data_IF_029791692615
#
_entry.id   IF_029791692615
#
_cell.length_a   1.000
_cell.length_b   1.000
_cell.length_c   1.000
_cell.angle_alpha   90.00
_cell.angle_beta   90.00
_cell.angle_gamma   90.00
#
_symmetry.space_group_name_H-M   'P 1'
#
loop_
_entity.id
_entity.type
_entity.pdbx_description
1 polymer ?
#
# COMPACT_ATOMS: atom_id res chain seq x y z
N UNK A 1 -6.38 -11.02 39.50
CA UNK A 1 -6.88 -10.53 38.41
C UNK A 1 -5.37 -10.32 37.29
N UNK A 2 -5.15 -10.94 36.68
CA UNK A 2 -3.96 -10.73 36.05
C UNK A 2 -3.86 -9.62 35.07
N UNK A 3 -3.14 -8.42 35.10
CA UNK A 3 -3.15 -7.64 34.37
C UNK A 3 -2.65 -8.02 33.32
N UNK A 4 -3.38 -7.63 32.14
CA UNK A 4 -2.87 -7.65 30.48
C UNK A 4 -1.90 -7.30 30.11
N UNK A 5 -0.69 -7.77 29.54
CA UNK A 5 0.61 -6.68 29.39
C UNK A 5 -0.03 -5.33 28.93
N UNK A 6 1.19 -4.32 28.98
CA UNK A 6 0.83 -3.03 28.07
C UNK A 6 1.03 -3.60 26.58
N UNK A 7 0.97 -4.62 26.18
CA UNK A 7 1.56 -4.38 24.50
C UNK A 7 1.16 -6.30 24.43
N UNK A 8 -0.05 -6.45 23.86
CA UNK A 8 -0.26 -7.71 23.37
C UNK A 8 0.63 -8.78 22.65
N UNK A 9 0.86 -10.03 22.46
CA UNK A 9 1.68 -10.28 21.83
C UNK A 9 1.18 -11.75 20.90
N UNK A 10 1.57 -12.06 20.13
CA UNK A 10 0.99 -13.47 19.16
C UNK A 10 0.74 -14.48 20.26
N UNK A 11 2.03 -14.49 21.16
CA UNK A 11 1.76 -15.55 22.09
C UNK A 11 0.66 -15.66 23.27
N UNK A 12 0.00 -14.22 23.73
CA UNK A 12 -0.96 -14.16 24.56
C UNK A 12 -2.10 -14.10 23.91
N UNK A 13 -2.57 -14.19 22.43
CA UNK A 13 -3.48 -14.55 21.90
C UNK A 13 -3.84 -15.92 21.64
N UNK A 14 -2.79 -16.83 21.56
CA UNK A 14 -2.36 -18.17 21.10
C UNK A 14 -2.93 -19.00 22.23
N UNK A 15 -2.42 -18.40 23.60
CA UNK A 15 -3.35 -18.74 24.94
C UNK A 15 -4.40 -18.62 25.18
N UNK A 16 -4.84 -17.73 24.80
CA UNK A 16 -6.06 -17.40 24.81
C UNK A 16 -6.98 -17.79 24.16
N UNK A 17 -6.61 -18.30 22.75
CA UNK A 17 -7.34 -18.73 21.83
C UNK A 17 -6.91 -20.66 21.70
N UNK A 18 -6.25 -20.76 22.86
CA UNK A 18 -5.92 -22.50 23.26
C UNK A 18 -5.39 -22.88 21.73
N UNK A 19 -4.12 -22.62 21.35
CA UNK A 19 -3.98 -22.69 19.83
C UNK A 19 -2.53 -22.68 19.48
N UNK A 20 -1.74 -23.30 18.58
CA UNK A 20 -0.70 -22.71 18.71
C UNK A 20 -0.02 -21.55 17.83
N UNK A 21 0.60 -20.53 18.16
CA UNK A 21 1.51 -19.45 17.70
C UNK A 21 1.28 -19.28 16.42
N UNK A 22 1.97 -20.72 15.80
CA UNK A 22 2.41 -20.81 14.53
C UNK A 22 0.60 -20.84 13.43
N UNK A 23 -0.74 -21.46 14.57
CA UNK A 23 -2.22 -21.36 14.18
C UNK A 23 -2.07 -19.48 14.20
N UNK A 24 -2.28 -19.16 14.87
CA UNK A 24 -2.67 -17.54 15.06
C UNK A 24 -1.97 -16.95 14.26
N UNK A 25 -0.33 -16.86 13.75
CA UNK A 25 0.39 -16.26 12.59
C UNK A 25 -0.95 -16.53 11.48
N UNK A 26 -0.97 -18.11 11.13
CA UNK A 26 -1.87 -18.21 9.92
C UNK A 26 -3.17 -17.67 9.43
N UNK A 27 -3.72 -17.48 10.82
CA UNK A 27 -4.88 -16.54 11.13
C UNK A 27 -5.22 -15.46 10.77
N UNK A 28 -3.84 -14.78 11.25
CA UNK A 28 -3.61 -13.41 11.08
C UNK A 28 -3.47 -13.13 9.67
N UNK A 29 -2.43 -13.95 8.93
CA UNK A 29 -2.07 -13.66 7.56
C UNK A 29 -3.19 -14.07 6.72
N UNK A 30 -4.16 -14.88 6.85
CA UNK A 30 -5.48 -15.85 6.03
C UNK A 30 -4.19 -16.45 4.90
N UNK A 31 -3.06 -16.95 5.90
CA UNK A 31 -2.99 -18.34 5.38
C UNK A 31 -3.83 -20.02 5.55
N UNK A 32 -3.76 -20.75 4.44
CA UNK A 32 -4.73 -22.31 5.05
C UNK A 32 -4.64 -23.21 5.91
N UNK A 33 -4.52 -24.41 6.23
CA UNK A 33 -4.23 -24.84 6.85
C UNK A 33 -4.22 -24.98 8.26
N UNK A 34 -5.86 -24.13 9.13
CA UNK A 34 -6.52 -23.87 10.23
C UNK A 34 -7.65 -24.39 9.91
N UNK A 35 -8.23 -25.17 11.14
CA UNK A 35 -9.57 -25.73 11.41
C UNK A 35 -10.44 -24.11 11.00
N UNK A 36 -12.06 -24.50 10.51
CA UNK A 36 -13.02 -23.51 11.24
C UNK A 36 -13.02 -22.95 12.62
N UNK A 37 -12.93 -24.16 13.32
CA UNK A 37 -13.13 -23.85 14.69
C UNK A 37 -11.99 -23.14 15.36
N UNK A 38 -10.88 -23.44 15.22
CA UNK A 38 -9.50 -22.63 15.54
C UNK A 38 -9.61 -21.43 14.92
N UNK A 39 -10.10 -20.71 13.75
CA UNK A 39 -10.02 -19.85 13.06
C UNK A 39 -10.83 -18.72 13.59
N UNK A 40 -12.57 -19.15 13.83
CA UNK A 40 -13.28 -18.51 14.67
C UNK A 40 -12.72 -18.15 15.90
N UNK A 41 -12.56 -19.01 17.37
CA UNK A 41 -11.91 -18.99 18.47
C UNK A 41 -10.47 -17.52 18.28
N UNK A 42 -9.47 -17.77 17.19
CA UNK A 42 -8.39 -16.52 17.03
C UNK A 42 -8.94 -15.47 16.76
N UNK A 43 -10.09 -15.15 15.73
CA UNK A 43 -10.89 -14.07 15.22
C UNK A 43 -11.38 -13.58 16.01
N UNK A 44 -12.03 -14.10 17.03
CA UNK A 44 -13.08 -13.49 18.21
C UNK A 44 -11.90 -13.12 19.15
N UNK A 45 -10.91 -13.30 19.65
CA UNK A 45 -10.24 -12.64 20.40
C UNK A 45 -9.21 -11.77 20.01
N UNK A 46 -8.84 -11.89 18.62
CA UNK A 46 -8.32 -10.64 18.10
C UNK A 46 -9.53 -9.31 18.32
N UNK A 47 -10.46 -9.78 17.95
CA UNK A 47 -11.51 -8.77 17.72
C UNK A 47 -11.78 -7.95 19.10
N UNK A 48 -11.88 -9.27 20.22
CA UNK A 48 -12.17 -8.38 22.04
C UNK A 48 -10.60 -8.16 22.12
N UNK A 49 -9.70 -7.88 21.89
CA UNK A 49 -8.53 -7.40 22.57
C UNK A 49 -7.67 -6.07 21.87
N UNK A 50 -8.95 -5.86 20.72
CA UNK A 50 -8.29 -4.74 19.42
C UNK A 50 -7.16 -4.99 18.99
N UNK A 51 -6.47 -6.54 18.52
CA UNK A 51 -5.30 -6.66 18.59
C UNK A 51 -4.57 -5.77 17.02
N UNK A 52 -3.49 -4.86 16.91
CA UNK A 52 -3.42 -4.57 15.89
C UNK A 52 -2.22 -5.39 15.38
N UNK A 53 -1.91 -6.03 14.35
CA UNK A 53 -0.58 -6.74 14.07
C UNK A 53 0.91 -5.70 14.05
N UNK A 54 1.58 -6.20 14.74
CA UNK A 54 3.01 -4.73 14.80
C UNK A 54 3.57 -5.02 13.45
N UNK A 55 3.40 -4.31 12.34
CA UNK A 55 4.55 -4.26 11.53
C UNK A 55 5.05 -4.28 11.31
N UNK A 56 6.21 -3.64 12.05
CA UNK A 56 7.43 -3.40 12.80
C UNK A 56 8.29 -4.73 13.07
N UNK A 57 7.25 -5.27 14.02
CA UNK A 57 7.94 -6.91 14.12
C UNK A 57 8.18 -7.95 12.97
N UNK A 58 6.58 -7.96 11.91
CA UNK A 58 7.01 -8.54 10.99
C UNK A 58 7.67 -7.91 9.77
N UNK A 59 7.82 -6.62 9.52
CA UNK A 59 8.93 -6.66 8.57
C UNK A 59 10.31 -6.71 9.21
N UNK A 60 10.65 -6.31 10.56
CA UNK A 60 12.02 -7.10 10.77
C UNK A 60 12.06 -8.91 10.48
N UNK A 61 11.03 -9.43 10.65
CA UNK A 61 10.97 -10.70 11.13
C UNK A 61 11.07 -11.42 9.48
N UNK A 62 10.42 -10.57 8.93
CA UNK A 62 10.77 -11.00 7.22
C UNK A 62 12.23 -10.31 6.20
N UNK A 63 12.87 -11.58 5.95
CA UNK A 63 13.87 -11.08 5.17
C UNK A 63 13.75 -10.85 3.66
N UNK A 64 12.22 -10.67 3.59
CA UNK A 64 12.03 -10.09 2.14
C UNK A 64 11.90 -8.54 1.97
N UNK A 65 12.84 -8.26 1.09
CA UNK A 65 12.78 -6.67 0.40
C UNK A 65 12.13 -6.42 -0.36
N UNK A 66 10.99 -5.14 -0.49
CA UNK A 66 10.26 -5.11 -1.02
C UNK A 66 11.09 -3.43 -2.14
N UNK A 67 9.82 -3.65 -3.12
CA UNK A 67 10.84 -2.56 -3.67
C UNK A 67 9.51 -1.98 -4.66
N UNK A 68 9.70 -0.90 -4.14
CA UNK A 68 7.76 0.45 -5.03
C UNK A 68 8.87 1.23 -5.57
N UNK A 69 7.96 1.74 -6.86
CA UNK A 69 8.42 2.75 -7.54
C UNK A 69 7.48 3.45 -7.95
N UNK A 70 7.90 4.87 -7.59
CA UNK A 70 7.48 5.79 -7.99
C UNK A 70 7.05 6.72 -9.18
N UNK A 71 6.06 6.54 -10.20
CA UNK A 71 6.53 7.69 -11.59
C UNK A 71 5.59 8.72 -11.51
N UNK A 72 6.69 9.93 -11.58
CA UNK A 72 6.31 11.49 -11.25
C UNK A 72 6.45 12.11 -13.08
N UNK A 73 5.85 12.87 -13.28
CA UNK A 73 5.92 13.84 -14.10
C UNK A 73 7.62 14.84 -14.05
N UNK A 74 8.38 14.91 -14.79
CA UNK A 74 9.18 15.96 -14.54
C UNK A 74 8.85 17.14 -14.77
N UNK A 75 9.28 17.85 -13.95
CA UNK A 75 9.29 19.11 -13.10
C UNK A 75 10.24 20.23 -12.61
N UNK A 76 10.11 21.46 -12.60
CA UNK A 76 10.81 22.06 -12.13
C UNK A 76 10.89 22.31 -10.49
N UNK A 77 11.99 22.85 -9.94
CA UNK A 77 11.95 23.48 -8.77
C UNK A 77 10.79 24.63 -8.30
N UNK A 78 9.94 24.51 -7.25
CA UNK A 78 8.75 25.39 -7.02
C UNK A 78 7.94 24.43 -7.63
N UNK A 79 7.81 23.79 -8.71
CA UNK A 79 6.41 22.91 -8.85
C UNK A 79 5.89 22.73 -7.88
N UNK A 80 4.66 21.90 -8.15
CA UNK A 80 3.70 21.41 -7.31
C UNK A 80 4.03 19.62 -7.03
N UNK A 81 4.84 19.45 -7.54
CA UNK A 81 5.53 17.81 -7.95
C UNK A 81 6.60 18.05 -7.06
N UNK A 82 7.51 19.29 -7.15
CA UNK A 82 8.81 19.50 -6.10
C UNK A 82 8.21 18.90 -4.69
N UNK A 83 7.24 19.30 -3.80
CA UNK A 83 6.52 19.36 -2.55
C UNK A 83 6.35 17.58 -2.16
N UNK A 84 5.52 16.82 -3.33
CA UNK A 84 5.22 15.52 -3.20
C UNK A 84 6.91 14.48 -3.72
N UNK A 85 7.53 14.83 -4.50
CA UNK A 85 9.24 13.99 -4.47
C UNK A 85 9.55 14.52 -3.08
N UNK A 86 9.38 15.80 -2.46
CA UNK A 86 10.10 15.83 -0.69
C UNK A 86 9.64 14.94 0.24
N UNK A 87 7.90 14.87 -0.08
CA UNK A 87 7.66 13.62 0.46
C UNK A 87 8.01 12.49 0.64
N UNK A 88 8.00 12.40 -0.23
CA UNK A 88 8.45 10.69 -1.12
C UNK A 88 10.09 10.52 -0.16
N UNK A 89 11.11 11.59 -0.79
CA UNK A 89 12.27 11.43 0.06
C UNK A 89 12.12 11.19 1.26
N UNK A 90 11.30 12.21 2.30
CA UNK A 90 11.12 12.30 3.57
C UNK A 90 10.30 10.75 4.14
N UNK A 91 9.83 10.02 3.55
CA UNK A 91 8.88 8.45 3.42
C UNK A 91 10.13 7.72 3.41
N UNK A 92 11.22 7.83 2.19
CA UNK A 92 12.08 7.03 2.24
C UNK A 92 12.99 7.01 3.65
N UNK A 93 13.57 7.88 4.14
CA UNK A 93 14.63 8.04 4.85
C UNK A 93 13.66 7.53 6.23
N UNK A 94 12.56 7.82 6.53
CA UNK A 94 11.71 7.21 7.90
C UNK A 94 11.17 5.98 7.94
N UNK A 95 11.20 5.41 6.74
CA UNK A 95 10.86 3.48 6.58
C UNK A 95 12.12 3.47 6.15
N UNK A 96 13.59 3.47 6.24
CA UNK A 96 14.15 3.12 5.84
C UNK A 96 14.99 1.62 6.18
N UNK A 97 14.23 1.37 7.94
CA UNK A 97 14.89 0.05 8.35
C UNK A 97 13.64 -0.52 8.10
N UNK A 98 12.59 -0.74 7.32
CA UNK A 98 11.47 -1.72 7.15
C UNK A 98 12.19 -2.37 5.89
N UNK A 99 13.55 -2.62 5.22
CA UNK A 99 13.42 -3.67 4.56
C UNK A 99 12.82 -3.34 3.10
N UNK A 100 12.56 -1.71 2.80
CA UNK A 100 12.20 -1.30 1.56
C UNK A 100 13.07 -0.49 0.37
N UNK A 101 12.81 -0.58 -0.37
CA UNK A 101 13.41 0.08 -1.24
C UNK A 101 12.55 0.90 -2.45
N UNK A 102 12.55 2.09 -2.71
CA UNK A 102 11.67 3.37 -3.26
C UNK A 102 12.44 4.05 -4.44
N UNK A 103 11.95 3.40 -5.75
CA UNK A 103 13.21 4.17 -6.73
C UNK A 103 11.74 5.43 -7.40
N UNK A 104 12.37 6.66 -7.68
CA UNK A 104 11.71 7.54 -9.05
C UNK A 104 12.05 7.16 -9.84
N UNK A 105 10.67 7.03 -10.78
CA UNK A 105 10.98 7.74 -12.36
C UNK A 105 10.29 8.53 -12.72
N UNK A 106 10.78 9.25 -13.88
CA UNK A 106 10.39 10.42 -14.04
C UNK A 106 9.80 10.21 -16.01
N UNK A 107 8.72 10.69 -16.64
CA UNK A 107 8.27 11.04 -17.41
C UNK A 107 8.16 12.36 -18.09
N UNK A 108 8.20 12.73 -18.98
CA UNK A 108 7.59 13.72 -20.28
C UNK A 108 6.29 14.17 -19.72
N UNK A 109 5.96 15.33 -18.90
CA UNK A 109 3.99 15.30 -19.42
C UNK A 109 3.44 15.42 -20.41
N UNK A 110 3.98 15.80 -21.29
CA UNK A 110 3.55 16.49 -22.19
C UNK A 110 3.83 15.57 -23.97
N UNK A 111 4.40 14.39 -23.43
CA UNK A 111 5.17 13.55 -24.24
C UNK A 111 4.44 11.94 -23.79
N UNK A 112 3.53 11.58 -24.76
CA UNK A 112 3.18 10.16 -24.21
C UNK A 112 3.58 8.67 -24.29
N UNK A 113 4.86 9.00 -25.34
CA UNK A 113 5.71 8.28 -25.64
C UNK A 113 6.90 8.07 -24.40
N UNK A 114 7.22 9.29 -23.90
CA UNK A 114 7.49 8.96 -22.64
C UNK A 114 7.23 8.47 -21.67
N UNK A 115 5.50 8.74 -21.45
CA UNK A 115 4.81 7.79 -20.49
C UNK A 115 4.78 6.38 -20.66
N UNK A 116 4.57 5.86 -21.72
CA UNK A 116 4.70 4.37 -21.93
C UNK A 116 5.94 3.88 -22.33
N UNK A 117 7.04 4.60 -21.99
CA UNK A 117 8.62 3.91 -22.53
C UNK A 117 8.60 3.84 -20.54
N UNK A 118 8.48 4.72 -20.22
CA UNK A 118 8.39 4.82 -18.16
C UNK A 118 7.50 3.49 -17.42
N UNK A 119 6.83 3.67 -18.66
CA UNK A 119 5.72 2.62 -17.62
C UNK A 119 6.46 0.84 -18.09
N UNK A 120 6.38 0.98 -19.56
CA UNK A 120 7.25 -0.59 -19.88
C UNK A 120 8.53 -0.89 -18.65
N UNK A 121 9.42 0.09 -18.37
CA UNK A 121 10.54 0.14 -17.69
C UNK A 121 9.75 -0.60 -16.52
N UNK A 122 9.05 0.39 -15.60
CA UNK A 122 8.31 -0.37 -14.72
C UNK A 122 7.99 -1.70 -14.54
N UNK A 123 7.62 -1.95 -15.63
CA UNK A 123 6.79 -3.31 -15.49
C UNK A 123 7.69 -4.34 -15.92
N UNK A 124 9.09 -4.30 -16.27
CA UNK A 124 10.34 -5.14 -16.14
C UNK A 124 10.93 -5.40 -15.08
N UNK A 125 10.71 -4.43 -14.71
CA UNK A 125 11.14 -4.67 -12.86
C UNK A 125 10.57 -5.39 -12.11
N UNK A 126 9.26 -5.38 -12.36
CA UNK A 126 8.49 -6.03 -11.33
C UNK A 126 7.98 -5.97 -9.71
N UNK A 127 7.94 -4.45 -9.73
CA UNK A 127 7.94 -4.08 -8.03
C UNK A 127 6.82 -4.73 -7.84
N UNK A 128 7.03 -4.86 -6.09
CA UNK A 128 6.28 -4.85 -5.10
C UNK A 128 4.60 -4.09 -5.18
N UNK A 129 4.93 -3.11 -5.65
CA UNK A 129 4.10 -2.04 -5.88
C UNK A 129 4.53 -0.50 -6.63
N UNK A 130 3.56 -0.23 -7.34
CA UNK A 130 3.56 1.20 -7.83
C UNK A 130 2.63 2.53 -7.26
N UNK A 131 3.31 3.77 -7.34
CA UNK A 131 2.55 4.85 -6.94
C UNK A 131 2.98 6.04 -7.94
N UNK A 132 1.71 6.10 -8.70
CA UNK A 132 1.87 6.85 -10.05
C UNK A 132 1.13 8.21 -9.46
N UNK A 133 1.53 9.51 -10.38
CA UNK A 133 1.00 10.52 -10.87
C UNK A 133 0.88 11.04 -12.09
N UNK A 134 -0.32 10.79 -12.08
CA UNK A 134 -0.30 11.11 -13.95
C UNK A 134 -1.12 12.48 -14.32
N UNK A 135 -0.55 13.12 -15.46
CA UNK A 135 -1.26 14.47 -15.68
C UNK A 135 -2.55 14.56 -16.33
N UNK A 136 -2.04 13.02 -17.43
CA UNK A 136 -3.44 12.74 -18.27
C UNK A 136 -4.20 11.52 -17.90
N UNK A 137 -5.42 11.51 -17.31
CA UNK A 137 -5.99 10.09 -17.20
C UNK A 137 -6.14 8.99 -18.12
N UNK A 138 -6.11 9.86 -19.68
CA UNK A 138 -6.03 8.66 -20.74
C UNK A 138 -4.95 7.67 -20.44
N UNK A 139 -3.59 8.49 -20.58
CA UNK A 139 -2.89 7.50 -20.12
C UNK A 139 -2.42 6.54 -19.35
N UNK A 140 -3.24 6.69 -18.06
CA UNK A 140 -2.91 5.57 -16.79
C UNK A 140 -3.86 4.07 -17.46
N UNK A 141 -4.63 4.43 -18.28
CA UNK A 141 -5.55 2.82 -18.22
C UNK A 141 -4.79 1.84 -18.61
N UNK A 142 -3.87 2.20 -19.73
CA UNK A 142 -3.50 1.19 -20.53
C UNK A 142 -1.93 0.54 -19.49
N UNK A 143 -1.94 1.48 -18.47
CA UNK A 143 -0.52 0.57 -17.75
C UNK A 143 -1.24 0.11 -16.42
N UNK A 144 -2.32 0.74 -15.94
CA UNK A 144 -3.04 -0.18 -14.73
C UNK A 144 -3.84 -1.19 -15.03
N UNK A 145 -4.12 -1.83 -16.16
CA UNK A 145 -4.79 -3.25 -16.93
C UNK A 145 -3.32 -3.75 -16.95
N UNK A 146 -2.53 -3.35 -16.97
CA UNK A 146 -0.72 -4.35 -17.46
C UNK A 146 -0.96 -4.53 -16.10
N UNK A 147 -0.58 -3.66 -14.49
CA UNK A 147 0.08 -3.73 -13.44
C UNK A 147 -1.33 -4.93 -13.02
N UNK A 148 -2.05 -4.38 -13.19
CA UNK A 148 -3.45 -5.92 -12.46
C UNK A 148 -3.29 -7.19 -13.54
N UNK A 149 -3.13 -7.19 -15.02
CA UNK A 149 -2.76 -8.44 -15.31
C UNK A 149 -1.40 -9.10 -14.23
N UNK A 150 -0.39 -8.49 -14.17
CA UNK A 150 1.01 -8.80 -13.37
C UNK A 150 0.72 -8.78 -11.90
N UNK A 151 -0.86 -8.98 -11.49
CA UNK A 151 -0.85 -8.91 -9.69
C UNK A 151 -0.01 -7.87 -8.79
N UNK A 152 0.51 -6.38 -9.30
CA UNK A 152 1.28 -5.76 -9.11
C UNK A 152 0.58 -4.83 -8.25
N UNK A 153 0.36 -4.55 -7.49
CA UNK A 153 -0.79 -3.14 -6.55
C UNK A 153 0.30 -2.07 -6.89
N UNK A 154 -0.88 -0.88 -7.02
CA UNK A 154 -0.55 0.33 -7.55
C UNK A 154 -1.56 1.62 -7.01
N UNK A 155 -1.00 2.50 -6.49
CA UNK A 155 -2.05 3.76 -6.02
C UNK A 155 -1.59 4.52 -7.05
N UNK A 156 -2.77 6.21 -7.68
CA UNK A 156 -2.37 7.41 -8.45
C UNK A 156 -3.06 8.36 -7.11
N UNK A 157 -2.39 9.41 -7.40
CA UNK A 157 -2.99 11.04 -6.93
C UNK A 157 -2.88 11.40 -8.44
N UNK A 158 -4.23 12.08 -8.27
CA UNK A 158 -4.46 13.08 -9.34
C UNK A 158 -4.54 14.27 -8.50
N UNK A 159 -4.06 15.23 -10.04
CA UNK A 159 -4.09 16.83 -9.42
C UNK A 159 -5.23 17.09 -9.03
N UNK A 160 -5.93 18.23 -8.14
CA UNK A 160 -7.54 18.09 -7.77
C UNK A 160 -8.04 18.96 -8.77
N UNK A 161 -7.53 19.54 -9.53
CA UNK A 161 -8.12 20.37 -10.97
C UNK A 161 -9.07 19.64 -12.04
N UNK A 162 -9.20 18.04 -11.88
CA UNK A 162 -9.80 17.02 -13.07
C UNK A 162 -10.51 16.22 -12.29
N UNK A 163 -10.68 16.29 -11.43
CA UNK A 163 -11.84 14.92 -10.92
C UNK A 163 -13.32 16.00 -10.86
N UNK A 164 -13.48 16.59 -11.80
CA UNK A 164 -14.95 17.11 -12.17
C UNK A 164 -16.13 16.30 -12.64
N UNK A 165 -15.75 14.72 -12.60
CA UNK A 165 -17.01 14.01 -13.31
C UNK A 165 -17.10 12.90 -12.12
N UNK A 166 -18.35 12.96 -10.72
CA UNK A 166 -18.48 11.64 -10.17
C UNK A 166 -18.61 10.41 -10.41
N UNK A 167 -18.55 10.24 -11.67
CA UNK A 167 -18.73 9.17 -12.72
C UNK A 167 -17.52 8.52 -12.65
N UNK A 168 -16.37 8.80 -12.79
CA UNK A 168 -15.06 8.14 -12.78
C UNK A 168 -14.69 7.67 -11.60
N UNK A 169 -15.42 7.72 -10.26
CA UNK A 169 -14.94 7.19 -9.13
C UNK A 169 -15.48 6.23 -9.03
N UNK A 170 -16.78 6.01 -9.57
CA UNK A 170 -17.71 4.76 -9.15
C UNK A 170 -17.67 3.28 -9.95
N UNK A 171 -17.08 3.64 -11.14
CA UNK A 171 -16.74 2.59 -12.10
C UNK A 171 -15.18 1.46 -11.36
N UNK A 172 -14.54 2.39 -10.82
CA UNK A 172 -13.06 1.70 -10.29
C UNK A 172 -13.23 1.25 -8.76
N UNK A 173 -14.26 1.54 -7.89
CA UNK A 173 -14.23 1.16 -6.27
C UNK A 173 -14.48 -0.67 -5.94
N UNK A 174 -14.51 -1.54 -6.96
CA UNK A 174 -14.59 -2.52 -7.40
C UNK A 174 -13.92 -3.34 -7.02
N UNK A 175 -12.22 -2.88 -7.52
CA UNK A 175 -11.12 -3.56 -7.49
C UNK A 175 -10.31 -3.09 -6.19
N UNK A 176 -10.35 -4.32 -5.15
CA UNK A 176 -9.94 -4.60 -3.75
C UNK A 176 -8.25 -3.58 -3.70
N UNK A 177 -8.11 -3.14 -4.64
CA UNK A 177 -6.51 -2.52 -4.20
C UNK A 177 -6.24 -1.29 -4.84
N UNK A 178 -7.44 -0.84 -5.01
CA UNK A 178 -7.22 0.66 -5.65
C UNK A 178 -7.53 1.92 -4.64
N UNK A 179 -6.61 2.83 -4.01
CA UNK A 179 -6.58 3.62 -2.92
C UNK A 179 -5.95 5.27 -3.45
N UNK A 180 -7.34 5.64 -3.96
CA UNK A 180 -7.49 6.77 -4.01
C UNK A 180 -7.60 7.84 -3.29
N UNK A 181 -7.05 8.51 -2.76
CA UNK A 181 -7.10 10.14 -1.58
C UNK A 181 -6.99 11.11 -2.32
N UNK A 182 -8.01 11.57 -2.28
CA UNK A 182 -7.99 13.43 -2.21
C UNK A 182 -7.56 14.07 -1.04
N UNK A 183 -7.36 15.23 -1.18
CA UNK A 183 -7.04 16.03 -0.44
C UNK A 183 -8.25 16.81 0.74
N UNK A 184 -9.51 16.27 0.53
CA UNK A 184 -10.67 16.61 0.92
C UNK A 184 -10.95 15.50 2.48
N UNK A 185 -10.35 14.48 2.68
CA UNK A 185 -10.50 14.22 3.80
C UNK A 185 -9.66 14.08 5.07
N UNK A 186 -8.72 15.80 4.98
CA UNK A 186 -7.73 15.50 6.26
C UNK A 186 -8.36 17.23 6.56
N UNK A 187 -9.70 17.26 5.77
CA UNK A 187 -10.29 18.48 6.81
C UNK A 187 -11.60 18.40 7.63
N UNK A 188 -11.84 17.23 8.31
CA UNK A 188 -12.87 16.55 9.03
C UNK A 188 -12.60 16.28 10.25
N UNK A 189 -11.55 16.63 10.96
CA UNK A 189 -11.15 16.37 12.33
C UNK A 189 -10.82 17.62 13.08
N UNK A 190 -11.55 18.76 13.76
CA UNK A 190 -11.74 19.17 14.53
C UNK A 190 -12.72 18.90 15.41
#
# INVERSE_FOLDING_TARGET
MNKLPERIRIKDIARLADVSVGTVDRVIHGRSGVSEASKKRVEEILKQLDYQPNMYASALASNKKYTFICLLPEHLEGDYWTAVELGIHEAIATYSDFNTSVKINYYDPYDYHSFVNASEAILALQPDGVMMAPTAPQYTKGFTNRLQASDIPYIYRLKYQECSSPRLLRAELTSKRIFCRTDDDVAGTR
#
